data_IF_754591357717
#
_entry.id   IF_754591357717
#
_cell.length_a   1.000
_cell.length_b   1.000
_cell.length_c   1.000
_cell.angle_alpha   90.00
_cell.angle_beta   90.00
_cell.angle_gamma   90.00
#
_symmetry.space_group_name_H-M   'P 1'
#
loop_
_entity.id
_entity.type
_entity.pdbx_description
1 polymer ?
#
# COMPACT_ATOMS: atom_id res chain seq x y z
N UNK A 1 -28.37 72.88 66.88
CA UNK A 1 -26.58 72.29 66.99
C UNK A 1 -26.83 71.19 68.20
N UNK A 2 -26.81 70.14 67.36
CA UNK A 2 -26.88 68.23 68.11
C UNK A 2 -25.25 68.14 68.59
N UNK A 3 -24.89 67.67 69.54
CA UNK A 3 -23.87 67.40 69.96
C UNK A 3 -24.00 65.97 69.60
N UNK A 4 -23.25 65.58 68.86
CA UNK A 4 -22.98 64.13 68.43
C UNK A 4 -22.06 63.47 69.63
N UNK A 5 -22.77 62.65 70.50
CA UNK A 5 -21.58 62.18 71.36
C UNK A 5 -20.92 61.69 70.94
N UNK A 6 -19.09 61.61 71.63
CA UNK A 6 -18.25 61.16 71.34
C UNK A 6 -18.08 59.66 71.29
N UNK A 7 -19.27 58.87 71.72
CA UNK A 7 -19.32 57.91 71.75
C UNK A 7 -19.96 57.52 70.25
N UNK A 8 -20.88 57.91 69.45
CA UNK A 8 -21.46 57.60 68.00
C UNK A 8 -20.33 57.85 67.21
N UNK A 9 -19.36 58.52 67.32
CA UNK A 9 -18.37 58.16 66.14
C UNK A 9 -17.65 57.13 66.40
N UNK A 10 -17.10 56.80 67.57
CA UNK A 10 -16.32 55.45 67.90
C UNK A 10 -16.71 54.50 67.51
N UNK A 11 -18.21 53.90 67.94
CA UNK A 11 -19.21 52.98 66.95
C UNK A 11 -19.06 53.35 65.76
N UNK A 12 -19.51 54.13 65.18
CA UNK A 12 -19.29 53.83 63.63
C UNK A 12 -18.12 53.71 63.33
N UNK A 13 -17.16 54.33 63.19
CA UNK A 13 -15.46 54.04 63.53
C UNK A 13 -15.16 52.37 63.44
N UNK A 14 -15.73 51.82 64.81
CA UNK A 14 -15.26 50.15 64.57
C UNK A 14 -15.90 49.56 63.50
N UNK A 15 -17.62 49.97 63.62
CA UNK A 15 -18.25 49.39 62.73
C UNK A 15 -17.85 49.45 60.81
N UNK A 16 -16.86 50.51 60.64
CA UNK A 16 -16.23 50.73 59.33
C UNK A 16 -15.03 49.93 59.21
N UNK A 17 -13.92 49.78 60.21
CA UNK A 17 -13.35 48.90 60.05
C UNK A 17 -13.41 47.26 60.59
N UNK A 18 -14.75 46.91 61.06
CA UNK A 18 -15.16 45.48 60.91
C UNK A 18 -15.18 45.63 59.13
N UNK A 19 -16.25 46.41 58.65
CA UNK A 19 -16.87 45.98 57.35
C UNK A 19 -16.09 46.03 56.28
N UNK A 20 -14.68 46.46 56.52
CA UNK A 20 -13.29 45.97 55.17
C UNK A 20 -12.49 44.94 55.40
N UNK A 21 -12.76 43.90 56.66
CA UNK A 21 -12.34 42.98 56.50
C UNK A 21 -13.02 41.73 56.15
N UNK A 22 -13.29 41.76 55.40
CA UNK A 22 -13.68 40.71 54.37
C UNK A 22 -12.40 40.06 53.93
N UNK A 23 -12.73 38.24 54.55
CA UNK A 23 -11.17 37.92 53.83
C UNK A 23 -11.42 37.94 52.33
N UNK A 24 -10.31 38.16 52.06
CA UNK A 24 -10.06 37.96 50.51
C UNK A 24 -10.34 36.43 50.43
N UNK A 25 -10.72 36.09 49.88
CA UNK A 25 -11.85 34.71 49.13
C UNK A 25 -10.07 33.70 48.56
N UNK A 26 -9.81 33.03 49.32
CA UNK A 26 -8.88 32.21 48.61
C UNK A 26 -9.46 31.75 47.23
N UNK A 27 -8.75 32.07 45.84
CA UNK A 27 -9.53 31.56 45.21
C UNK A 27 -8.44 30.39 45.13
N UNK A 28 -9.26 28.91 44.99
CA UNK A 28 -8.76 27.84 44.81
C UNK A 28 -8.18 27.56 43.64
N UNK A 29 -7.14 27.22 42.37
CA UNK A 29 -7.20 26.61 41.69
C UNK A 29 -7.70 25.52 41.78
N UNK A 30 -8.97 25.73 40.46
CA UNK A 30 -9.72 24.37 39.92
C UNK A 30 -8.75 23.19 38.91
N UNK A 31 -8.95 22.16 39.27
CA UNK A 31 -8.22 21.22 37.69
C UNK A 31 -8.38 21.40 36.73
N UNK A 32 -7.61 21.95 35.44
CA UNK A 32 -7.85 21.61 34.15
C UNK A 32 -8.76 20.14 34.07
N UNK A 33 -9.64 20.23 32.64
CA UNK A 33 -10.12 19.08 32.45
C UNK A 33 -9.54 18.68 31.16
N UNK A 34 -9.74 17.32 30.60
CA UNK A 34 -10.04 17.19 29.46
C UNK A 34 -8.43 17.21 29.32
N UNK A 35 -7.37 17.14 29.58
CA UNK A 35 -6.14 17.75 29.54
C UNK A 35 -5.37 16.18 28.73
N UNK A 36 -5.09 16.61 27.41
CA UNK A 36 -4.74 15.77 26.59
C UNK A 36 -3.13 16.39 26.24
N UNK A 37 -1.99 15.40 25.30
CA UNK A 37 -0.82 15.94 24.10
C UNK A 37 -1.08 14.94 23.35
N UNK A 38 -1.59 15.16 21.72
CA UNK A 38 -1.50 13.80 20.87
C UNK A 38 0.09 14.52 20.27
N UNK A 39 0.69 13.51 20.24
CA UNK A 39 2.17 13.38 19.16
C UNK A 39 1.96 12.73 17.80
N UNK A 40 2.64 13.48 16.96
CA UNK A 40 2.77 12.78 15.43
C UNK A 40 3.43 11.59 15.60
N UNK A 41 4.48 11.37 16.58
CA UNK A 41 5.54 10.19 17.00
C UNK A 41 5.83 10.12 18.38
N UNK A 42 5.75 9.42 18.78
CA UNK A 42 6.42 8.94 20.46
C UNK A 42 8.20 7.95 20.27
N UNK A 43 8.39 8.06 18.93
CA UNK A 43 9.98 7.44 18.67
C UNK A 43 10.84 8.53 19.40
N UNK A 44 11.76 7.94 20.06
CA UNK A 44 12.55 8.94 20.50
C UNK A 44 14.12 9.55 19.87
N UNK A 45 14.38 10.90 20.28
CA UNK A 45 15.06 11.41 19.58
C UNK A 45 14.34 12.14 18.34
N UNK A 46 13.02 11.89 17.78
CA UNK A 46 12.68 12.29 16.71
C UNK A 46 11.66 13.34 16.44
N UNK A 47 11.91 14.09 16.02
CA UNK A 47 10.97 15.77 15.92
C UNK A 47 9.62 15.42 16.11
N UNK A 48 8.85 15.56 16.54
CA UNK A 48 7.12 15.42 16.58
C UNK A 48 6.14 16.78 17.08
N UNK A 49 5.10 16.49 16.35
CA UNK A 49 3.82 17.91 16.12
C UNK A 49 3.30 17.79 17.56
N UNK A 50 3.10 18.82 18.20
CA UNK A 50 1.87 18.40 19.65
C UNK A 50 0.25 18.81 19.66
N UNK A 51 -0.60 18.07 19.67
CA UNK A 51 -1.74 19.01 20.22
C UNK A 51 -2.39 18.80 21.21
N UNK A 52 -1.86 20.03 22.21
CA UNK A 52 -2.22 20.07 23.33
C UNK A 52 -3.46 20.35 23.69
N UNK A 53 -4.57 19.40 24.53
CA UNK A 53 -6.00 19.99 24.93
C UNK A 53 -6.40 20.59 25.99
N UNK A 54 -6.52 21.24 26.50
CA UNK A 54 -7.55 21.60 28.13
C UNK A 54 -8.56 22.11 27.84
N UNK A 55 -9.23 21.60 28.62
CA UNK A 55 -10.80 22.74 29.23
C UNK A 55 -10.34 23.79 30.70
N UNK A 56 -10.79 25.06 30.37
CA UNK A 56 -9.99 25.69 31.56
C UNK A 56 -11.52 25.97 32.80
N UNK A 57 -11.27 25.64 33.54
CA UNK A 57 -12.53 26.00 34.35
C UNK A 57 -13.17 27.59 34.67
N UNK A 58 -12.17 28.04 34.66
CA UNK A 58 -12.20 29.63 35.35
C UNK A 58 -11.83 30.69 34.23
N UNK A 59 -11.58 30.47 32.97
CA UNK A 59 -11.04 30.83 32.28
C UNK A 59 -9.47 31.29 31.90
N UNK A 60 -8.84 32.25 31.43
CA UNK A 60 -7.98 33.14 31.86
C UNK A 60 -8.01 34.59 31.19
N UNK A 61 -8.23 35.52 32.39
CA UNK A 61 -8.34 36.80 32.34
C UNK A 61 -7.15 37.76 31.61
N UNK A 62 -7.27 39.02 31.42
CA UNK A 62 -6.42 39.62 30.90
C UNK A 62 -5.41 39.96 32.26
N UNK A 63 -3.93 39.83 31.37
CA UNK A 63 -2.70 40.12 32.16
C UNK A 63 -2.41 38.79 32.92
N UNK A 64 -3.21 37.91 32.37
CA UNK A 64 -2.57 36.85 33.14
C UNK A 64 -2.06 36.06 32.42
N UNK A 65 -1.20 34.47 33.08
CA UNK A 65 -0.56 33.69 32.00
C UNK A 65 -0.88 32.25 31.83
N UNK A 66 -0.74 31.82 31.10
CA UNK A 66 -0.48 29.86 31.55
C UNK A 66 0.29 29.61 31.13
N UNK A 67 1.34 28.41 31.08
CA UNK A 67 2.35 27.83 30.75
C UNK A 67 2.13 26.28 30.37
N UNK A 68 2.75 26.21 29.33
CA UNK A 68 3.12 24.17 29.10
C UNK A 68 4.63 24.11 29.75
N UNK A 69 4.46 23.38 30.28
CA UNK A 69 5.89 23.30 30.93
C UNK A 69 5.90 21.54 30.92
N UNK A 70 7.49 21.21 30.32
CA UNK A 70 7.51 19.85 29.54
C UNK A 70 9.12 19.53 30.72
N UNK A 71 9.00 18.09 30.75
CA UNK A 71 9.89 17.84 31.68
C UNK A 71 11.45 17.76 31.14
N UNK A 72 12.17 18.00 32.64
CA UNK A 72 13.73 17.83 32.06
C UNK A 72 14.43 17.47 30.94
N UNK A 73 13.74 16.80 30.23
CA UNK A 73 14.62 15.09 29.03
C UNK A 73 14.06 16.42 27.78
N UNK A 74 13.33 17.09 27.52
CA UNK A 74 12.90 17.96 26.62
C UNK A 74 13.62 19.06 26.37
N UNK A 75 14.21 19.29 27.25
CA UNK A 75 14.80 20.87 27.40
C UNK A 75 15.78 21.20 26.20
N UNK A 76 16.45 20.37 25.41
CA UNK A 76 17.08 20.37 24.20
C UNK A 76 16.11 20.29 23.01
N UNK A 77 15.06 19.72 23.12
CA UNK A 77 13.97 19.57 22.24
C UNK A 77 12.93 20.96 21.62
N UNK A 78 13.14 21.71 22.54
CA UNK A 78 12.34 23.13 22.36
C UNK A 78 13.67 23.61 21.38
N UNK A 79 14.57 22.96 21.14
CA UNK A 79 15.50 24.54 20.87
C UNK A 79 15.18 24.91 19.37
N UNK A 80 14.74 26.15 19.22
CA UNK A 80 14.53 26.84 17.59
C UNK A 80 13.06 27.03 17.43
N UNK A 81 12.11 26.62 18.80
CA UNK A 81 10.51 26.43 18.77
C UNK A 81 10.60 28.26 18.90
N UNK A 82 9.74 28.94 18.48
CA UNK A 82 9.19 29.88 18.66
C UNK A 82 7.88 30.38 18.28
N UNK A 83 7.19 31.95 18.42
CA UNK A 83 5.35 31.84 18.67
C UNK A 83 4.63 31.44 17.02
N UNK A 84 5.88 31.50 15.98
CA UNK A 84 5.55 30.87 14.60
C UNK A 84 5.31 29.55 14.56
N UNK A 85 5.39 28.49 15.22
CA UNK A 85 5.60 27.38 15.32
C UNK A 85 4.49 26.74 15.99
N UNK A 86 3.58 28.23 16.54
CA UNK A 86 2.34 27.45 17.77
C UNK A 86 1.25 28.16 17.23
N UNK A 87 0.51 27.79 17.54
CA UNK A 87 -0.97 28.10 17.08
C UNK A 87 -1.78 27.98 18.47
N UNK A 88 -2.98 28.73 19.10
CA UNK A 88 -3.58 28.63 19.88
C UNK A 88 -4.94 29.03 19.97
N UNK A 89 -5.97 28.20 19.53
CA UNK A 89 -7.56 28.43 19.59
C UNK A 89 -8.32 27.51 21.06
N UNK A 90 -9.11 28.48 21.43
CA UNK A 90 -10.20 28.59 22.29
C UNK A 90 -11.64 27.99 21.64
N UNK A 91 -11.93 28.33 20.40
CA UNK A 91 -13.51 28.29 19.77
C UNK A 91 -12.95 29.14 18.68
N UNK A 92 -12.23 30.33 18.49
CA UNK A 92 -11.28 31.05 17.33
C UNK A 92 -9.87 31.10 17.31
N UNK A 93 -9.13 31.18 16.42
CA UNK A 93 -7.88 31.61 16.38
C UNK A 93 -7.24 32.47 16.99
N UNK A 94 -6.48 32.29 17.84
CA UNK A 94 -5.93 33.65 18.55
C UNK A 94 -4.11 34.47 17.69
N UNK A 95 -4.45 35.32 17.93
CA UNK A 95 -3.48 35.97 16.80
C UNK A 95 -1.79 36.07 18.02
N UNK A 96 -1.14 35.05 17.80
CA UNK A 96 0.11 35.08 18.65
C UNK A 96 1.44 36.10 18.11
N UNK A 97 2.20 36.45 18.94
CA UNK A 97 3.80 37.55 18.61
C UNK A 97 4.64 36.63 20.24
N UNK A 98 5.86 37.43 19.90
CA UNK A 98 6.99 36.87 20.59
C UNK A 98 6.66 37.37 22.33
N UNK A 99 5.90 38.87 22.00
CA UNK A 99 5.55 39.08 23.55
C UNK A 99 4.09 39.95 23.20
N UNK A 100 3.21 40.12 24.31
CA UNK A 100 1.72 40.41 23.62
C UNK A 100 1.51 41.65 23.82
N UNK A 101 0.97 42.06 23.45
CA UNK A 101 0.15 43.64 22.52
C UNK A 101 -1.21 43.78 22.96
N UNK A 102 -1.92 44.68 23.16
CA UNK A 102 -3.08 44.65 23.08
C UNK A 102 -4.23 43.26 22.88
N UNK A 103 -4.71 42.94 22.27
CA UNK A 103 -5.30 41.70 22.24
C UNK A 103 -4.36 40.66 21.34
N UNK A 104 -3.22 40.98 21.02
CA UNK A 104 -2.31 39.78 20.47
C UNK A 104 -1.66 39.03 21.99
N UNK A 105 -1.76 37.62 21.99
CA UNK A 105 -1.12 37.34 22.96
C UNK A 105 0.13 36.89 22.30
N UNK A 106 0.87 36.82 23.70
CA UNK A 106 2.47 36.55 23.72
C UNK A 106 2.75 35.22 24.34
N UNK A 107 3.84 34.73 23.25
CA UNK A 107 4.20 32.86 23.18
C UNK A 107 5.59 33.37 23.47
N UNK A 108 6.12 32.99 24.51
CA UNK A 108 7.43 33.16 24.64
C UNK A 108 7.93 31.40 25.21
N UNK A 109 8.92 31.45 24.48
CA UNK A 109 9.69 30.05 24.50
C UNK A 109 10.78 29.98 25.95
N UNK A 110 10.70 29.24 26.25
CA UNK A 110 12.25 29.26 27.17
C UNK A 110 12.43 27.51 27.06
N UNK A 111 14.03 27.20 27.63
CA UNK A 111 14.34 25.66 27.46
C UNK A 111 13.34 24.70 27.94
N UNK A 112 12.38 25.19 28.68
CA UNK A 112 11.66 23.91 29.10
C UNK A 112 10.08 24.19 29.03
N UNK A 113 9.19 25.54 28.87
CA UNK A 113 8.51 26.61 29.17
C UNK A 113 8.24 27.08 28.64
N UNK A 114 6.80 26.79 27.44
CA UNK A 114 6.29 28.09 26.53
C UNK A 114 5.26 28.33 27.59
N UNK A 115 5.55 30.21 27.48
CA UNK A 115 4.56 31.05 28.52
C UNK A 115 3.72 31.63 28.01
N UNK A 116 2.34 31.24 27.69
CA UNK A 116 1.28 31.83 27.35
C UNK A 116 0.77 33.60 27.77
N UNK A 117 1.19 34.53 27.40
CA UNK A 117 0.60 35.96 28.01
C UNK A 117 -0.61 36.75 27.52
N UNK A 118 -1.38 36.49 28.54
CA UNK A 118 -2.65 37.46 27.95
C UNK A 118 -2.23 39.02 27.66
N UNK A 119 -2.44 39.85 27.01
CA UNK A 119 -2.37 41.42 27.36
C UNK A 119 -3.95 42.05 27.42
N UNK A 120 -4.86 42.10 26.44
CA UNK A 120 -6.01 42.86 27.04
C UNK A 120 -7.13 42.07 26.45
N UNK A 121 -6.62 40.42 25.87
CA UNK A 121 -7.83 39.65 25.55
C UNK A 121 -8.40 38.18 26.35
N UNK A 122 -8.86 37.37 26.43
CA UNK A 122 -9.38 36.74 27.25
C UNK A 122 -9.66 34.84 26.71
N UNK A 123 -9.82 34.05 27.67
CA UNK A 123 -10.12 33.05 27.52
C UNK A 123 -11.02 32.98 27.79
N UNK A 124 -12.57 32.35 28.29
CA UNK A 124 -13.79 32.25 28.79
C UNK A 124 -13.78 31.09 30.11
N UNK A 125 -14.33 30.93 30.90
CA UNK A 125 -14.59 29.94 31.63
C UNK A 125 -15.28 28.96 31.39
N UNK A 126 -14.57 27.99 30.83
CA UNK A 126 -14.84 26.44 30.52
C UNK A 126 -15.00 26.35 29.10
N UNK A 127 -13.82 27.21 28.13
CA UNK A 127 -13.30 27.21 27.20
C UNK A 127 -12.16 25.98 26.45
N UNK A 128 -12.17 25.32 25.84
CA UNK A 128 -11.49 24.45 25.78
C UNK A 128 -10.48 25.19 24.52
N UNK A 129 -9.21 25.21 24.84
CA UNK A 129 -8.05 25.37 24.53
C UNK A 129 -7.28 24.27 24.03
N UNK A 130 -6.75 24.71 22.74
CA UNK A 130 -6.12 23.64 21.64
C UNK A 130 -4.87 24.39 21.05
N UNK A 131 -3.83 23.75 21.68
CA UNK A 131 -2.22 24.48 21.20
C UNK A 131 -1.24 23.45 20.35
N UNK A 132 -1.30 23.41 19.26
CA UNK A 132 -0.83 23.25 17.94
C UNK A 132 1.08 23.44 18.06
N UNK A 133 1.94 22.81 17.84
CA UNK A 133 3.26 22.95 18.01
C UNK A 133 4.22 22.36 16.91
N UNK A 134 4.82 23.34 15.98
CA UNK A 134 5.28 22.80 15.31
C UNK A 134 4.59 22.61 13.56
N UNK A 135 4.78 21.23 12.90
CA UNK A 135 4.03 21.62 11.96
C UNK A 135 2.82 21.62 11.50
N UNK A 136 1.93 21.21 13.14
CA UNK A 136 0.58 21.08 12.94
C UNK A 136 0.10 23.00 13.34
N UNK A 137 0.95 23.94 13.69
CA UNK A 137 0.34 25.40 13.53
C UNK A 137 0.70 25.58 12.02
N UNK A 138 -0.29 26.68 11.71
CA UNK A 138 -0.36 27.01 10.39
C UNK A 138 0.92 27.64 9.56
N UNK A 139 1.66 28.74 10.32
CA UNK A 139 2.68 28.75 9.83
C UNK A 139 4.08 28.30 10.43
N UNK A 140 4.13 27.14 11.27
CA UNK A 140 5.07 26.35 11.94
C UNK A 140 5.54 25.60 11.26
N UNK A 141 7.48 25.72 11.60
CA UNK A 141 8.42 25.08 10.37
C UNK A 141 9.28 24.24 11.56
N UNK A 142 9.13 24.41 13.00
CA UNK A 142 10.05 23.47 13.50
C UNK A 142 9.04 23.13 14.62
N UNK A 143 9.32 21.34 15.04
CA UNK A 143 9.06 20.57 15.79
C UNK A 143 9.74 20.65 16.76
N UNK A 144 9.23 19.98 18.12
CA UNK A 144 9.83 19.41 19.61
C UNK A 144 10.32 18.35 19.32
N UNK A 145 11.48 18.05 19.38
CA UNK A 145 12.18 16.55 19.46
C UNK A 145 11.91 16.02 20.61
N UNK A 146 11.59 14.90 20.82
CA UNK A 146 11.42 13.88 21.55
C UNK A 146 12.76 13.80 22.40
N UNK A 147 12.68 13.76 23.51
CA UNK A 147 13.77 13.24 24.66
C UNK A 147 14.07 11.22 23.98
N UNK A 148 15.13 11.11 24.56
CA UNK A 148 15.34 9.51 25.23
C UNK A 148 14.19 8.93 25.74
N UNK A 149 13.87 7.44 24.98
CA UNK A 149 13.09 7.16 25.58
C UNK A 149 12.81 7.04 27.22
N UNK A 150 11.08 7.36 27.53
CA UNK A 150 11.05 6.93 29.00
C UNK A 150 9.34 7.30 29.14
N UNK A 151 9.16 6.45 30.38
CA UNK A 151 7.63 6.54 30.62
C UNK A 151 7.67 7.53 31.48
N UNK A 152 5.77 8.02 31.35
CA UNK A 152 5.17 8.76 32.58
C UNK A 152 6.01 9.78 32.80
N UNK A 153 6.03 10.42 31.68
CA UNK A 153 6.69 12.08 31.22
C UNK A 153 5.45 13.08 31.53
N UNK A 154 5.60 13.80 32.31
CA UNK A 154 4.53 14.66 32.50
C UNK A 154 4.81 16.12 31.92
N UNK A 155 3.89 16.38 31.25
CA UNK A 155 3.84 18.05 30.61
C UNK A 155 2.94 18.40 32.13
N UNK A 156 3.34 19.56 32.39
CA UNK A 156 2.65 20.48 33.31
C UNK A 156 1.92 21.66 33.03
N UNK A 157 0.54 22.23 32.94
CA UNK A 157 -0.22 23.47 32.59
C UNK A 157 -0.40 23.82 33.66
N UNK A 158 -0.32 25.63 34.21
CA UNK A 158 -0.46 26.41 34.58
C UNK A 158 -0.01 27.75 34.98
N UNK A 159 0.19 28.52 35.44
CA UNK A 159 0.76 30.25 35.21
C UNK A 159 0.33 31.04 36.53
N UNK A 160 0.01 32.42 35.86
CA UNK A 160 -0.72 33.38 36.93
C UNK A 160 -2.44 32.88 36.45
N UNK A 161 -2.70 32.22 36.19
CA UNK A 161 -4.32 31.74 35.78
C UNK A 161 -4.66 30.65 37.00
N UNK A 162 -5.69 31.04 37.26
CA UNK A 162 -6.09 30.18 38.76
C UNK A 162 -5.87 28.64 38.27
N UNK A 163 -6.09 28.18 36.99
CA UNK A 163 -6.35 26.59 36.80
C UNK A 163 -5.03 25.92 36.39
N UNK A 164 -4.77 24.68 36.79
CA UNK A 164 -3.91 24.19 36.71
C UNK A 164 -4.07 22.63 36.37
N UNK A 165 -3.00 22.06 35.95
CA UNK A 165 -3.35 20.68 35.41
C UNK A 165 -2.24 19.72 35.13
N UNK A 166 -2.07 18.40 34.92
CA UNK A 166 -0.94 18.18 34.37
C UNK A 166 -1.47 16.86 33.65
N UNK A 167 -0.53 16.03 32.47
CA UNK A 167 -0.48 15.10 31.54
C UNK A 167 0.59 14.25 31.64
N UNK A 168 0.28 12.94 31.29
CA UNK A 168 1.85 11.76 30.58
C UNK A 168 1.55 11.85 29.62
N UNK A 169 2.98 11.53 28.95
CA UNK A 169 3.51 11.02 27.77
C UNK A 169 4.18 10.30 27.85
N UNK A 170 4.36 8.95 27.26
CA UNK A 170 5.52 8.03 26.92
C UNK A 170 6.41 8.12 25.59
N UNK A 171 7.22 8.21 26.01
CA UNK A 171 8.44 8.05 24.46
C UNK A 171 9.48 7.03 24.46
N UNK A 172 9.09 6.26 23.22
CA UNK A 172 9.47 4.98 23.32
C UNK A 172 10.57 5.01 22.10
N UNK A 173 11.26 3.69 22.20
CA UNK A 173 12.46 3.71 20.76
C UNK A 173 11.48 3.66 19.65
N UNK A 174 11.02 3.39 19.33
CA UNK A 174 10.48 2.85 17.67
C UNK A 174 8.52 2.85 18.39
N UNK A 175 7.78 3.25 17.90
CA UNK A 175 6.12 3.38 17.34
C UNK A 175 5.48 2.99 16.34
N UNK A 176 7.10 2.41 15.45
CA UNK A 176 6.68 1.78 13.91
C UNK A 176 6.77 0.37 13.97
N UNK A 177 5.75 -0.17 13.43
CA UNK A 177 5.68 -1.87 13.35
C UNK A 177 5.77 -1.99 11.75
N UNK A 178 7.05 -3.03 11.45
CA UNK A 178 7.13 -3.62 10.53
C UNK A 178 6.35 -4.10 9.59
N UNK A 179 5.88 -4.57 8.55
CA UNK A 179 4.65 -5.73 8.24
C UNK A 179 5.38 -6.50 6.88
N UNK A 180 6.01 -7.68 6.72
CA UNK A 180 6.14 -8.05 5.69
C UNK A 180 5.56 -9.25 5.41
N UNK A 181 5.85 -9.70 3.13
CA UNK A 181 5.02 -10.99 3.13
C UNK A 181 6.13 -11.46 1.98
N UNK A 182 6.10 -12.27 1.65
CA UNK A 182 6.76 -13.16 0.69
C UNK A 182 5.89 -13.81 -0.62
N UNK A 183 5.82 -14.33 -1.57
CA UNK A 183 5.27 -14.71 -2.77
C UNK A 183 5.93 -15.71 -3.48
N UNK A 184 6.01 -16.77 -3.38
CA UNK A 184 7.31 -17.82 -4.30
C UNK A 184 6.75 -17.77 -6.06
N UNK A 185 8.16 -18.19 -6.43
CA UNK A 185 7.82 -18.74 -7.89
C UNK A 185 7.18 -19.83 -8.06
N UNK A 186 6.00 -20.23 -9.23
CA UNK A 186 5.50 -21.09 -9.36
C UNK A 186 4.82 -21.43 -10.86
N UNK A 187 4.81 -22.17 -11.91
CA UNK A 187 4.14 -22.73 -12.88
C UNK A 187 3.91 -24.22 -12.58
N UNK A 188 2.29 -24.23 -13.36
CA UNK A 188 1.97 -25.61 -13.20
C UNK A 188 1.90 -26.15 -15.03
N UNK A 189 1.97 -27.04 -15.74
CA UNK A 189 1.81 -27.50 -16.83
C UNK A 189 1.47 -28.53 -16.85
N UNK A 190 0.53 -28.81 -17.96
CA UNK A 190 -0.29 -30.28 -17.93
C UNK A 190 -0.28 -30.57 -19.38
N UNK A 191 -0.50 -32.11 -19.86
CA UNK A 191 -1.57 -32.28 -20.95
C UNK A 191 -2.58 -33.27 -20.78
N UNK A 192 -3.55 -32.74 -21.74
CA UNK A 192 -4.68 -33.52 -21.64
C UNK A 192 -4.83 -35.14 -22.10
N UNK A 193 -3.83 -35.10 -23.16
CA UNK A 193 -3.59 -36.63 -23.66
C UNK A 193 -2.31 -36.81 -24.02
N UNK A 194 -1.75 -37.90 -24.15
CA UNK A 194 -0.28 -38.63 -24.65
C UNK A 194 -0.12 -39.06 -25.41
N UNK A 195 -1.48 -39.84 -25.90
CA UNK A 195 -1.57 -40.87 -26.85
C UNK A 195 -2.74 -40.01 -28.13
N UNK A 196 -2.21 -39.66 -28.90
CA UNK A 196 -2.69 -39.44 -30.06
C UNK A 196 -2.41 -40.55 -31.46
N UNK A 197 -3.14 -40.49 -32.33
CA UNK A 197 -3.00 -40.74 -33.67
C UNK A 197 -3.73 -40.89 -35.04
N UNK A 198 -3.18 -40.75 -35.83
CA UNK A 198 -3.75 -40.63 -37.34
C UNK A 198 -4.63 -41.73 -38.08
N UNK A 199 -4.53 -42.50 -37.50
CA UNK A 199 -4.72 -44.08 -38.11
C UNK A 199 -4.07 -44.23 -39.05
N UNK A 200 -5.42 -45.14 -39.90
CA UNK A 200 -4.46 -45.99 -41.31
C UNK A 200 -4.79 -44.31 -42.26
N UNK A 201 -3.22 -43.99 -42.84
CA UNK A 201 -3.23 -43.25 -43.74
C UNK A 201 -3.47 -43.44 -44.99
N UNK A 202 -3.60 -41.79 -45.74
CA UNK A 202 -4.44 -41.91 -46.93
C UNK A 202 -3.40 -41.32 -47.65
N UNK A 203 -3.15 -41.69 -49.13
CA UNK A 203 -2.54 -40.82 -50.72
C UNK A 203 -3.97 -39.83 -51.13
N UNK A 204 -5.09 -40.30 -50.93
CA UNK A 204 -6.37 -39.86 -51.28
C UNK A 204 -6.82 -38.35 -50.36
N UNK A 205 -6.37 -38.39 -49.23
CA UNK A 205 -7.22 -37.44 -48.49
C UNK A 205 -6.14 -37.33 -47.22
N UNK A 206 -5.93 -36.45 -46.50
CA UNK A 206 -5.00 -35.81 -45.27
C UNK A 206 -5.42 -36.47 -44.46
N UNK A 207 -4.91 -36.57 -43.10
CA UNK A 207 -5.38 -36.95 -41.74
C UNK A 207 -4.89 -36.27 -40.51
N UNK A 208 -5.81 -36.21 -39.83
CA UNK A 208 -5.55 -35.28 -38.46
C UNK A 208 -5.20 -36.43 -37.36
N UNK A 209 -4.50 -36.11 -36.69
CA UNK A 209 -4.54 -37.26 -35.54
C UNK A 209 -5.62 -36.66 -34.64
N UNK A 210 -6.44 -37.75 -33.48
CA UNK A 210 -7.01 -38.08 -32.22
C UNK A 210 -6.44 -38.97 -31.41
N UNK A 211 -7.83 -38.58 -30.50
CA UNK A 211 -7.56 -39.43 -29.14
C UNK A 211 -8.30 -40.67 -29.45
N UNK A 212 -9.24 -40.92 -30.66
CA UNK A 212 -9.40 -41.44 -31.40
C UNK A 212 -9.14 -42.74 -32.34
N UNK A 213 -8.28 -42.17 -32.70
CA UNK A 213 -7.09 -42.96 -33.60
C UNK A 213 -7.44 -42.48 -35.45
N UNK A 214 -7.62 -40.98 -35.16
CA UNK A 214 -7.83 -40.18 -36.49
C UNK A 214 -8.51 -39.40 -37.25
N UNK A 215 -8.68 -38.43 -38.05
CA UNK A 215 -9.79 -38.44 -38.92
C UNK A 215 -9.70 -37.77 -40.11
N UNK A 216 -10.25 -37.97 -41.19
CA UNK A 216 -9.95 -37.37 -42.43
C UNK A 216 -9.83 -35.97 -42.55
N UNK A 217 -8.96 -35.37 -42.80
CA UNK A 217 -8.50 -33.98 -43.10
C UNK A 217 -9.33 -33.23 -43.96
N UNK A 218 -9.82 -32.20 -43.78
CA UNK A 218 -10.84 -31.20 -44.77
C UNK A 218 -9.70 -29.63 -44.69
N UNK A 219 -10.72 -28.75 -45.77
CA UNK A 219 -10.77 -27.35 -45.37
C UNK A 219 -11.08 -26.63 -44.55
N UNK A 220 -10.99 -27.11 -43.51
CA UNK A 220 -11.91 -26.58 -42.39
C UNK A 220 -10.81 -26.72 -40.59
N UNK A 221 -11.03 -26.09 -39.56
CA UNK A 221 -10.32 -25.79 -38.57
C UNK A 221 -9.97 -27.41 -38.18
N UNK A 222 -8.70 -27.84 -37.93
CA UNK A 222 -8.00 -28.62 -37.69
C UNK A 222 -8.76 -29.29 -36.54
N UNK A 223 -8.83 -31.13 -36.20
CA UNK A 223 -9.73 -31.66 -35.01
C UNK A 223 -8.14 -31.30 -34.15
N UNK A 224 -8.12 -31.16 -32.55
CA UNK A 224 -7.96 -31.40 -31.80
C UNK A 224 -7.43 -32.83 -31.56
N UNK A 225 -6.01 -32.83 -31.12
CA UNK A 225 -5.60 -34.33 -30.76
C UNK A 225 -5.28 -33.91 -29.45
N UNK A 226 -4.80 -33.23 -29.13
CA UNK A 226 -4.86 -32.94 -27.14
C UNK A 226 -4.97 -31.17 -26.67
N UNK A 227 -4.99 -31.22 -25.59
CA UNK A 227 -4.98 -29.97 -24.97
C UNK A 227 -3.44 -29.63 -24.10
N UNK A 228 -3.39 -28.77 -23.79
CA UNK A 228 -2.30 -28.39 -22.76
C UNK A 228 -2.21 -27.36 -21.99
N UNK A 229 -2.24 -26.84 -20.86
CA UNK A 229 -2.51 -25.88 -19.88
C UNK A 229 -1.68 -25.81 -19.36
N UNK A 230 -1.28 -24.40 -18.79
CA UNK A 230 -0.36 -23.38 -18.36
C UNK A 230 -1.13 -22.51 -17.48
N UNK A 231 0.24 -22.35 -16.28
CA UNK A 231 -0.39 -21.35 -15.32
C UNK A 231 0.96 -21.03 -14.47
N UNK A 232 1.02 -19.56 -14.27
CA UNK A 232 2.24 -18.75 -13.61
C UNK A 232 1.99 -17.52 -13.07
N UNK A 233 3.21 -17.31 -12.38
CA UNK A 233 3.37 -15.82 -11.53
C UNK A 233 4.77 -15.47 -11.88
N UNK A 234 5.24 -15.62 -13.25
CA UNK A 234 6.49 -15.20 -13.71
C UNK A 234 5.84 -14.11 -14.25
N UNK A 235 6.43 -12.95 -13.88
CA UNK A 235 6.41 -11.63 -14.45
C UNK A 235 7.14 -11.51 -15.92
N UNK A 236 7.84 -12.21 -16.32
CA UNK A 236 8.17 -12.00 -17.99
C UNK A 236 7.77 -13.08 -18.64
N UNK A 237 6.59 -13.42 -18.06
CA UNK A 237 6.02 -14.91 -18.73
C UNK A 237 6.74 -16.06 -19.25
N UNK A 238 5.94 -16.60 -20.46
CA UNK A 238 6.70 -18.17 -19.87
C UNK A 238 6.22 -18.34 -22.02
N UNK A 239 6.85 -19.45 -21.70
CA UNK A 239 6.90 -20.38 -23.59
C UNK A 239 6.99 -21.84 -23.42
N UNK A 240 6.24 -22.31 -24.26
CA UNK A 240 5.77 -23.70 -24.38
C UNK A 240 6.92 -24.17 -26.11
N UNK A 241 8.13 -24.87 -26.00
CA UNK A 241 9.05 -25.74 -26.78
C UNK A 241 8.19 -27.07 -27.43
N UNK A 242 8.65 -27.89 -28.28
CA UNK A 242 8.90 -28.82 -28.60
C UNK A 242 9.91 -29.42 -29.41
N UNK A 243 10.48 -30.58 -29.22
CA UNK A 243 10.72 -31.67 -29.64
C UNK A 243 11.06 -32.67 -29.89
N UNK A 244 11.19 -33.78 -31.24
CA UNK A 244 10.68 -34.84 -31.08
C UNK A 244 11.70 -35.11 -32.64
N UNK A 245 11.30 -36.48 -33.21
CA UNK A 245 11.49 -36.55 -34.73
C UNK A 245 10.41 -36.32 -35.37
N UNK A 246 10.70 -37.01 -36.43
CA UNK A 246 9.35 -37.12 -38.03
C UNK A 246 8.92 -38.41 -37.20
N UNK A 247 8.07 -38.98 -37.71
CA UNK A 247 6.70 -40.05 -38.22
C UNK A 247 8.26 -41.07 -38.67
N UNK A 248 8.37 -42.52 -38.25
CA UNK A 248 9.32 -43.03 -38.78
C UNK A 248 8.96 -44.64 -38.76
N UNK A 249 8.66 -45.56 -39.11
CA UNK A 249 9.29 -46.66 -39.16
C UNK A 249 9.80 -47.75 -39.66
N UNK A 250 10.92 -48.37 -38.96
CA UNK A 250 12.34 -48.38 -39.31
C UNK A 250 13.12 -47.39 -39.89
N UNK A 251 13.57 -47.62 -40.88
CA UNK A 251 14.15 -46.67 -41.93
C UNK A 251 13.82 -45.68 -42.35
N UNK A 252 11.98 -45.79 -42.53
CA UNK A 252 11.39 -45.15 -43.32
C UNK A 252 10.73 -43.88 -42.72
N UNK A 253 10.65 -42.44 -43.30
CA UNK A 253 10.38 -41.55 -42.75
C UNK A 253 9.06 -40.53 -43.39
N UNK A 254 8.12 -40.14 -43.02
CA UNK A 254 7.47 -38.94 -43.52
C UNK A 254 8.00 -37.67 -43.45
N UNK A 255 8.19 -37.42 -45.04
CA UNK A 255 8.91 -35.89 -44.66
C UNK A 255 7.59 -34.68 -43.74
N UNK A 256 9.05 -33.83 -43.48
CA UNK A 256 8.03 -32.49 -42.53
C UNK A 256 7.75 -31.86 -43.37
N UNK A 257 6.53 -30.59 -42.92
CA UNK A 257 6.01 -30.00 -44.11
C UNK A 257 6.20 -28.38 -43.16
N UNK A 258 6.30 -27.26 -44.29
CA UNK A 258 5.81 -26.16 -43.98
C UNK A 258 4.57 -25.56 -44.76
N UNK A 259 3.38 -25.60 -44.35
CA UNK A 259 2.13 -25.70 -44.95
C UNK A 259 1.44 -24.53 -44.22
N UNK A 260 0.89 -23.71 -45.27
CA UNK A 260 1.01 -22.41 -45.20
C UNK A 260 -0.53 -21.52 -45.66
N UNK A 261 -1.87 -21.34 -44.70
CA UNK A 261 -3.13 -21.70 -44.64
C UNK A 261 -4.00 -22.81 -45.78
N UNK A 262 -3.51 -23.76 -45.24
CA UNK A 262 -4.37 -25.05 -45.99
C UNK A 262 -3.89 -25.93 -44.65
N UNK A 263 -5.22 -26.47 -44.48
CA UNK A 263 -6.27 -27.42 -43.53
C UNK A 263 -5.75 -29.19 -43.55
N UNK A 264 -5.51 -29.31 -44.86
CA UNK A 264 -5.37 -30.36 -45.14
C UNK A 264 -4.14 -30.81 -46.04
N UNK A 265 -3.23 -29.98 -46.02
CA UNK A 265 -1.92 -30.09 -46.76
C UNK A 265 -2.47 -30.19 -48.21
N UNK A 266 -1.55 -31.59 -48.75
CA UNK A 266 -1.05 -31.88 -50.40
C UNK A 266 -1.39 -33.23 -50.17
N UNK A 267 -3.14 -33.66 -50.03
CA UNK A 267 -2.89 -35.19 -49.72
C UNK A 267 -2.35 -35.66 -51.52
N UNK A 268 -1.39 -37.06 -51.11
CA UNK A 268 -0.67 -37.44 -51.98
C UNK A 268 1.11 -37.40 -52.09
N UNK A 269 1.59 -36.48 -51.28
CA UNK A 269 2.30 -36.25 -50.66
C UNK A 269 2.90 -36.45 -49.35
N UNK A 270 4.06 -36.57 -49.13
CA UNK A 270 4.51 -36.84 -47.76
C UNK A 270 4.04 -35.67 -46.76
N UNK A 271 3.62 -35.42 -45.77
CA UNK A 271 3.75 -33.85 -45.08
C UNK A 271 3.52 -34.39 -43.47
N UNK A 272 3.87 -33.82 -42.88
CA UNK A 272 3.82 -34.12 -41.38
C UNK A 272 3.90 -32.75 -40.72
N UNK A 273 2.87 -32.16 -39.57
CA UNK A 273 3.70 -30.78 -39.47
C UNK A 273 2.13 -30.87 -38.33
N UNK A 274 2.48 -29.88 -36.73
CA UNK A 274 1.95 -29.53 -35.84
C UNK A 274 1.25 -28.19 -35.95
N UNK A 275 0.29 -27.53 -35.20
CA UNK A 275 -0.48 -26.56 -35.05
C UNK A 275 -1.34 -26.07 -33.97
N UNK A 276 -1.25 -25.12 -33.43
CA UNK A 276 -1.67 -24.66 -32.57
C UNK A 276 -2.54 -23.55 -32.00
N UNK A 277 -3.21 -23.45 -31.37
CA UNK A 277 -4.01 -22.12 -30.90
C UNK A 277 -4.31 -22.27 -29.42
N UNK A 278 -4.46 -20.89 -28.92
CA UNK A 278 -5.02 -20.56 -27.31
C UNK A 278 -6.06 -20.20 -27.40
N UNK A 279 -6.48 -20.00 -26.26
CA UNK A 279 -7.66 -19.29 -25.30
C UNK A 279 -8.01 -18.20 -24.75
N UNK A 280 -6.78 -17.49 -24.79
CA UNK A 280 -6.36 -16.41 -24.37
C UNK A 280 -5.41 -15.69 -25.46
N UNK A 281 -4.85 -14.96 -24.82
CA UNK A 281 -3.67 -14.17 -25.64
C UNK A 281 -1.78 -13.86 -26.37
N UNK A 282 -1.64 -15.56 -25.51
CA UNK A 282 -0.66 -16.28 -26.19
C UNK A 282 -0.20 -15.92 -27.51
N UNK A 283 1.05 -15.72 -27.68
CA UNK A 283 1.09 -15.75 -28.85
C UNK A 283 1.84 -17.10 -29.45
N UNK A 284 1.10 -17.57 -30.79
CA UNK A 284 1.73 -18.63 -31.35
C UNK A 284 2.78 -18.40 -32.14
N UNK A 285 3.91 -19.33 -32.53
CA UNK A 285 4.49 -19.01 -33.10
C UNK A 285 4.62 -19.29 -34.53
N UNK A 286 5.14 -18.05 -35.60
CA UNK A 286 4.20 -18.53 -36.79
C UNK A 286 5.29 -19.41 -38.00
N UNK A 287 3.56 -19.74 -38.63
CA UNK A 287 3.83 -21.31 -39.29
C UNK A 287 3.03 -22.37 -38.53
N UNK A 288 2.15 -22.24 -37.14
CA UNK A 288 2.02 -23.01 -36.47
C UNK A 288 0.75 -22.93 -35.74
N UNK A 289 -0.48 -21.83 -36.55
CA UNK A 289 -1.71 -21.20 -36.56
C UNK A 289 -2.41 -22.11 -36.51
N UNK A 290 -3.27 -22.80 -35.40
CA UNK A 290 -4.55 -23.46 -35.86
C UNK A 290 -5.80 -22.60 -36.01
N UNK A 291 -6.19 -22.54 -37.13
CA UNK A 291 -7.23 -22.15 -37.94
C UNK A 291 -8.44 -22.66 -38.44
N UNK A 292 -9.07 -22.12 -39.12
CA UNK A 292 -9.90 -22.08 -40.49
C UNK A 292 -9.41 -22.55 -41.27
N UNK A 293 -8.14 -22.24 -41.74
CA UNK A 293 -6.96 -22.17 -43.04
C UNK A 293 -5.34 -22.51 -42.19
N UNK A 294 -5.69 -23.75 -41.54
CA UNK A 294 -4.39 -23.78 -40.53
C UNK A 294 -2.74 -23.66 -41.24
N UNK A 295 -2.00 -23.31 -40.33
CA UNK A 295 -0.66 -23.64 -40.51
C UNK A 295 0.06 -24.53 -40.31
N UNK A 296 0.85 -25.87 -40.72
CA UNK A 296 1.28 -26.52 -40.07
C UNK A 296 3.17 -26.77 -40.64
N UNK A 297 3.97 -26.89 -39.46
CA UNK A 297 4.70 -27.30 -39.15
C UNK A 297 5.94 -27.52 -38.08
N UNK A 298 6.58 -28.21 -38.79
CA UNK A 298 7.34 -29.30 -37.93
C UNK A 298 8.85 -29.24 -38.05
N UNK A 299 10.02 -28.90 -37.20
CA UNK A 299 11.21 -28.77 -36.83
C UNK A 299 12.03 -30.16 -36.30
N UNK A 300 11.83 -31.14 -36.91
CA UNK A 300 12.54 -32.47 -36.48
C UNK A 300 14.08 -32.58 -36.00
N UNK A 301 13.99 -33.04 -34.85
CA UNK A 301 15.27 -32.91 -33.56
C UNK A 301 15.93 -31.88 -33.16
N UNK A 302 15.17 -30.48 -33.01
CA UNK A 302 15.08 -29.52 -32.56
C UNK A 302 14.41 -28.73 -32.08
N UNK A 303 14.36 -28.28 -30.88
CA UNK A 303 13.96 -27.56 -30.16
C UNK A 303 13.13 -26.69 -30.23
N UNK A 304 12.52 -26.10 -30.39
CA UNK A 304 11.71 -24.85 -31.21
C UNK A 304 10.73 -24.54 -30.59
N UNK A 305 9.99 -23.35 -30.42
CA UNK A 305 9.24 -22.55 -29.67
C UNK A 305 7.77 -22.85 -30.73
N UNK A 306 6.50 -23.10 -29.92
CA UNK A 306 5.25 -23.41 -30.47
C UNK A 306 4.15 -21.99 -30.15
N UNK A 307 4.35 -21.73 -28.79
CA UNK A 307 3.50 -20.69 -28.31
C UNK A 307 4.51 -20.08 -27.04
N UNK A 308 4.25 -18.53 -27.29
CA UNK A 308 4.88 -17.72 -25.59
C UNK A 308 3.77 -16.76 -24.99
N UNK A 309 3.92 -16.50 -24.11
CA UNK A 309 3.32 -15.05 -23.36
C UNK A 309 4.43 -14.28 -22.82
N UNK A 310 4.24 -12.81 -22.58
CA UNK A 310 5.40 -12.23 -21.55
C UNK A 310 5.00 -11.78 -20.32
N UNK A 311 3.51 -12.40 -20.34
CA UNK A 311 2.72 -11.64 -18.72
C UNK A 311 2.75 -12.66 -18.04
N UNK A 312 2.38 -12.52 -16.52
CA UNK A 312 1.56 -13.54 -15.73
C UNK A 312 0.17 -14.11 -15.83
N UNK A 313 0.46 -15.55 -16.32
CA UNK A 313 -1.02 -16.43 -16.82
C UNK A 313 -1.75 -17.18 -15.87
N UNK A 314 -2.69 -17.03 -15.26
CA UNK A 314 -4.14 -17.37 -14.30
C UNK A 314 -4.04 -18.91 -15.28
N UNK A 315 -4.42 -19.03 -15.42
CA UNK A 315 -4.60 -20.56 -16.69
C UNK A 315 -4.98 -19.91 -18.05
N UNK A 316 -4.37 -20.55 -18.90
CA UNK A 316 -4.55 -20.17 -20.40
C UNK A 316 -4.36 -22.05 -21.13
N UNK A 317 -4.97 -22.31 -22.13
CA UNK A 317 -5.01 -23.35 -22.88
C UNK A 317 -4.64 -23.72 -24.07
N UNK A 318 -4.06 -24.24 -24.24
CA UNK A 318 -3.02 -24.61 -25.99
C UNK A 318 -4.24 -26.10 -26.74
N UNK A 319 -4.62 -25.69 -27.40
CA UNK A 319 -5.11 -26.86 -28.09
C UNK A 319 -4.40 -27.08 -29.70
N UNK A 320 -3.87 -28.11 -29.37
CA UNK A 320 -2.83 -28.77 -30.46
C UNK A 320 -3.49 -29.86 -31.41
N UNK A 321 -3.25 -29.23 -32.65
CA UNK A 321 -3.51 -30.35 -33.59
C UNK A 321 -2.40 -31.12 -34.48
N UNK A 322 -2.70 -31.92 -35.44
CA UNK A 322 -1.06 -32.51 -36.29
C UNK A 322 -1.91 -32.96 -37.49
N UNK A 323 -0.87 -33.08 -38.55
CA UNK A 323 -1.17 -33.33 -39.97
C UNK A 323 -0.77 -34.40 -40.12
N UNK A 324 -0.62 -35.71 -41.25
CA UNK A 324 0.19 -35.93 -42.09
C UNK A 324 -0.89 -36.81 -43.08
N UNK A 325 0.14 -36.43 -44.05
CA UNK A 325 -0.35 -37.19 -45.23
C UNK A 325 0.69 -38.47 -46.07
N UNK A 326 0.89 -38.82 -46.67
CA UNK A 326 1.42 -39.93 -47.75
C UNK A 326 1.38 -39.78 -48.96
N UNK A 327 2.49 -40.41 -49.74
CA UNK A 327 2.27 -40.45 -50.83
C UNK A 327 1.99 -42.55 -51.75
N UNK A 328 1.27 -42.00 -53.00
CA UNK A 328 0.84 -43.45 -52.70
C UNK A 328 2.17 -44.43 -53.07
N UNK A 329 3.44 -43.95 -53.11
CA UNK A 329 4.63 -44.85 -52.81
C UNK A 329 5.44 -44.57 -51.41
N UNK A 330 4.53 -44.07 -50.31
CA UNK A 330 5.45 -44.30 -49.49
C UNK A 330 5.32 -46.13 -48.28
N UNK A 331 6.67 -46.04 -48.36
CA UNK A 331 7.02 -47.53 -48.06
C UNK A 331 5.52 -48.19 -46.34
N UNK A 332 5.19 -49.04 -46.83
CA UNK A 332 4.51 -50.10 -46.32
C UNK A 332 5.00 -49.87 -44.48
N UNK A 333 4.40 -50.02 -43.43
CA UNK A 333 5.09 -50.11 -42.30
C UNK A 333 3.83 -48.97 -40.90
N UNK A 334 4.04 -48.98 -39.63
CA UNK A 334 3.54 -48.51 -38.83
C UNK A 334 4.11 -47.74 -38.27
N UNK A 335 4.06 -45.93 -38.28
CA UNK A 335 4.89 -44.91 -38.92
C UNK A 335 4.22 -44.24 -36.94
N UNK A 336 5.66 -43.87 -36.14
CA UNK A 336 5.46 -43.24 -35.20
C UNK A 336 6.21 -41.96 -34.81
N UNK A 337 6.07 -41.27 -33.74
CA UNK A 337 7.20 -40.69 -33.15
C UNK A 337 6.38 -39.98 -31.62
N UNK A 338 7.36 -39.52 -30.83
CA UNK A 338 7.54 -38.90 -29.61
C UNK A 338 7.70 -37.34 -30.15
N UNK A 339 7.04 -36.39 -29.50
CA UNK A 339 7.29 -34.73 -29.32
C UNK A 339 7.02 -34.86 -27.90
N UNK A 340 8.17 -33.98 -27.32
CA UNK A 340 8.12 -33.69 -25.86
C UNK A 340 7.91 -32.49 -25.76
N UNK A 341 6.67 -31.86 -25.46
CA UNK A 341 6.44 -30.48 -24.98
C UNK A 341 7.29 -29.66 -23.33
N UNK A 342 7.86 -28.62 -23.44
CA UNK A 342 8.87 -28.15 -22.15
C UNK A 342 7.75 -26.65 -22.11
N UNK A 343 7.52 -26.45 -20.84
CA UNK A 343 6.81 -25.09 -20.48
C UNK A 343 8.25 -24.31 -19.70
N UNK A 344 8.41 -23.05 -20.05
CA UNK A 344 9.15 -22.80 -18.91
C UNK A 344 8.79 -21.15 -18.55
N UNK A 345 8.87 -20.89 -17.64
CA UNK A 345 8.51 -19.52 -16.97
C UNK A 345 10.02 -18.55 -16.67
N UNK A 346 10.19 -17.23 -16.78
CA UNK A 346 10.39 -16.64 -16.58
C UNK A 346 10.23 -14.95 -15.60
N UNK A 347 11.08 -15.74 -14.74
CA UNK A 347 10.41 -14.95 -12.99
C UNK A 347 11.67 -13.76 -12.88
#
# INVERSE_FOLDING_TARGET
>A
MLKLSRISIAFLAVLMVFAFSFPAGIARAAALTNVKDTLSTLTASTAANHEIVFTTPTGVAAAETFTVTFPASFASGLNGIDFADIDVNDGGEKTLAAVCSDATWGAAVAVRTITFTSCTDTIDASDTVTIEIGLNAAAGDTQIVNPVAANNLNIDIAGTMTDSGSLGISIIADDSVAVTAQVDPSITFTISDVAVGFGDLSASTGRWATTGGGGDASEIMPTAGHTMTVATNADNGWAITYNGATLTSGANTITVASIDEDSDGAPGSEEFGISASTDLDATIASGYERDATADFAFVAGTTTTLVSEIVPTATETITVSYLANIAGNTEAGNYSTAITYIATATF
#
